data_IF_318786799403
#
_entry.id   IF_318786799403
#
_cell.length_a   1.000
_cell.length_b   1.000
_cell.length_c   1.000
_cell.angle_alpha   90.00
_cell.angle_beta   90.00
_cell.angle_gamma   90.00
#
_symmetry.space_group_name_H-M   'P 1'
#
loop_
_entity.id
_entity.type
_entity.pdbx_description
1 polymer ?
#
# COMPACT_ATOMS: atom_id res chain seq x y z
N UNK A 1 -102.33 -17.83 28.94
CA UNK A 1 -101.79 -16.46 30.03
C UNK A 1 -100.93 -17.37 30.63
N UNK A 2 -99.60 -16.90 30.02
CA UNK A 2 -98.41 -15.90 30.55
C UNK A 2 -97.91 -16.44 31.64
N UNK A 3 -96.56 -16.57 32.20
CA UNK A 3 -95.12 -16.34 31.42
C UNK A 3 -94.12 -16.96 32.30
N UNK A 4 -92.60 -16.20 31.50
CA UNK A 4 -91.76 -16.56 31.56
C UNK A 4 -91.26 -17.51 32.16
N UNK A 5 -89.87 -17.57 31.60
CA UNK A 5 -88.78 -18.56 32.09
C UNK A 5 -87.00 -18.10 31.13
N UNK A 6 -87.14 -17.20 30.86
CA UNK A 6 -85.69 -16.73 30.25
C UNK A 6 -84.35 -16.63 30.65
N UNK A 7 -83.93 -17.78 30.46
CA UNK A 7 -82.95 -17.99 31.14
C UNK A 7 -81.64 -18.98 30.49
N UNK A 8 -80.63 -17.67 29.49
CA UNK A 8 -79.23 -18.27 29.40
C UNK A 8 -78.90 -17.71 28.15
N UNK A 9 -80.03 -17.22 26.78
CA UNK A 9 -79.06 -16.59 25.91
C UNK A 9 -78.12 -15.34 26.07
N UNK A 10 -78.35 -14.64 27.16
CA UNK A 10 -77.73 -13.53 27.44
C UNK A 10 -76.71 -13.59 28.06
N UNK A 11 -76.37 -14.69 29.07
CA UNK A 11 -75.01 -14.84 29.72
C UNK A 11 -74.16 -15.75 28.72
N UNK A 12 -74.57 -16.43 27.74
CA UNK A 12 -73.83 -16.86 27.10
C UNK A 12 -73.15 -15.99 25.42
N UNK A 13 -73.65 -14.54 25.44
CA UNK A 13 -73.75 -13.96 24.56
C UNK A 13 -72.74 -12.64 25.02
N UNK A 14 -72.59 -12.62 26.62
CA UNK A 14 -71.92 -12.43 27.47
C UNK A 14 -70.34 -12.87 27.52
N UNK A 15 -70.52 -14.18 28.01
CA UNK A 15 -68.90 -15.17 28.05
C UNK A 15 -68.66 -14.66 26.25
N UNK A 16 -69.01 -15.00 25.43
CA UNK A 16 -68.39 -14.87 23.98
C UNK A 16 -67.81 -13.55 23.45
N UNK A 17 -68.57 -12.07 24.04
CA UNK A 17 -68.42 -11.14 24.01
C UNK A 17 -67.02 -10.38 24.58
N UNK A 18 -66.75 -11.51 26.00
CA UNK A 18 -65.56 -11.19 27.02
C UNK A 18 -64.86 -12.12 25.95
N UNK A 19 -64.26 -13.18 25.95
CA UNK A 19 -63.81 -14.46 25.23
C UNK A 19 -63.10 -13.40 23.67
N UNK A 20 -63.71 -12.70 23.03
CA UNK A 20 -63.57 -12.06 21.67
C UNK A 20 -62.39 -10.87 22.38
N UNK A 21 -63.35 -10.14 23.66
CA UNK A 21 -62.05 -8.95 23.85
C UNK A 21 -61.22 -9.38 24.32
N UNK A 22 -60.67 -10.45 25.26
CA UNK A 22 -59.18 -11.30 25.96
C UNK A 22 -58.51 -11.32 24.63
N UNK A 23 -59.39 -12.07 23.61
CA UNK A 23 -58.41 -12.20 22.47
C UNK A 23 -58.00 -11.26 21.39
N UNK A 24 -58.77 -10.36 21.43
CA UNK A 24 -57.86 -8.76 20.24
C UNK A 24 -57.24 -8.54 21.42
N UNK A 25 -57.10 -8.20 22.53
CA UNK A 25 -56.41 -7.79 23.29
C UNK A 25 -54.66 -8.73 23.62
N UNK A 26 -54.75 -10.40 23.45
CA UNK A 26 -53.83 -10.80 23.72
C UNK A 26 -53.42 -10.45 22.38
N UNK A 27 -53.78 -10.73 21.05
CA UNK A 27 -53.17 -10.47 20.15
C UNK A 27 -52.47 -9.28 19.69
N UNK A 28 -52.94 -8.41 20.38
CA UNK A 28 -52.61 -6.77 20.25
C UNK A 28 -51.56 -6.62 20.60
N UNK A 29 -51.01 -7.56 22.06
CA UNK A 29 -49.97 -7.04 22.91
C UNK A 29 -49.01 -8.15 21.98
N UNK A 30 -49.13 -9.10 21.84
CA UNK A 30 -47.91 -9.93 20.94
C UNK A 30 -47.71 -9.13 19.83
N UNK A 31 -48.73 -8.92 18.43
CA UNK A 31 -48.05 -8.06 18.09
C UNK A 31 -47.36 -7.07 18.01
N UNK A 32 -47.35 -6.04 19.19
CA UNK A 32 -46.42 -4.80 19.68
C UNK A 32 -45.09 -5.04 20.12
N UNK A 33 -45.11 -6.31 21.08
CA UNK A 33 -44.03 -7.18 21.22
C UNK A 33 -43.07 -7.29 20.02
N UNK A 34 -43.51 -8.12 19.49
CA UNK A 34 -42.76 -8.93 17.98
C UNK A 34 -42.52 -7.65 17.10
N UNK A 35 -43.04 -6.57 17.14
CA UNK A 35 -42.66 -5.18 16.41
C UNK A 35 -41.37 -4.23 17.02
N UNK A 36 -41.44 -4.12 18.48
CA UNK A 36 -40.43 -3.60 19.02
C UNK A 36 -39.53 -4.58 18.63
N UNK A 37 -39.12 -5.98 19.21
CA UNK A 37 -38.05 -6.72 18.93
C UNK A 37 -37.29 -6.42 17.37
N UNK A 38 -38.52 -7.02 16.73
CA UNK A 38 -38.08 -6.96 15.37
C UNK A 38 -37.36 -5.69 14.50
N UNK A 39 -38.05 -4.26 15.26
CA UNK A 39 -36.92 -3.22 15.30
C UNK A 39 -36.08 -2.69 16.00
N UNK A 40 -35.79 -3.55 17.37
CA UNK A 40 -34.50 -3.39 17.92
C UNK A 40 -33.35 -4.37 17.14
N UNK A 41 -33.56 -5.72 16.72
CA UNK A 41 -32.88 -6.65 15.97
C UNK A 41 -32.10 -5.50 14.43
N UNK A 42 -32.85 -4.63 13.97
CA UNK A 42 -32.21 -3.97 12.87
C UNK A 42 -31.32 -2.52 13.24
N UNK A 43 -31.04 -2.32 14.05
CA UNK A 43 -30.22 -1.45 15.09
C UNK A 43 -28.35 -1.76 15.14
N UNK A 44 -27.65 -2.50 13.96
CA UNK A 44 -26.81 -2.99 13.99
C UNK A 44 -25.45 -1.93 13.59
N UNK A 45 -25.30 -1.83 14.37
CA UNK A 45 -23.63 -0.33 13.86
C UNK A 45 -22.57 -1.10 13.10
N UNK A 46 -22.48 -0.91 12.12
CA UNK A 46 -21.74 -1.20 11.97
C UNK A 46 -20.14 -0.26 11.86
N UNK A 47 -19.12 -0.73 12.51
CA UNK A 47 -17.86 0.39 12.51
C UNK A 47 -17.11 -0.19 12.08
N UNK A 48 -16.00 0.40 10.79
CA UNK A 48 -15.10 0.09 10.30
C UNK A 48 -13.43 0.29 11.25
N UNK A 49 -12.86 -1.09 11.83
CA UNK A 49 -12.17 -0.91 12.31
C UNK A 49 -10.55 -0.27 11.10
N UNK A 50 -10.28 0.10 11.30
CA UNK A 50 -9.05 0.68 10.85
C UNK A 50 -7.61 0.61 11.76
N UNK A 51 -6.74 -0.37 11.17
CA UNK A 51 -5.59 -0.53 11.92
C UNK A 51 -4.38 -0.22 11.29
N UNK A 52 -3.40 0.55 11.15
CA UNK A 52 -2.56 1.51 10.60
C UNK A 52 -1.21 0.97 11.06
N UNK A 53 -0.28 0.73 10.84
CA UNK A 53 1.27 0.46 11.28
C UNK A 53 2.07 0.91 10.44
N UNK A 54 2.94 1.99 11.01
CA UNK A 54 4.39 2.44 10.41
C UNK A 54 5.12 1.19 10.20
N UNK A 55 5.60 1.16 9.10
CA UNK A 55 6.56 0.15 9.43
C UNK A 55 7.87 0.80 8.40
N UNK A 56 9.16 0.72 9.10
CA UNK A 56 10.56 1.04 9.17
C UNK A 56 11.02 -0.40 8.29
N UNK A 57 11.89 0.13 7.06
CA UNK A 57 12.29 -0.15 5.84
C UNK A 57 13.28 -0.78 6.76
N UNK A 58 13.90 -2.14 6.42
CA UNK A 58 15.14 -3.02 7.05
C UNK A 58 15.90 -3.00 6.08
N UNK A 59 15.96 -2.67 4.60
CA UNK A 59 17.33 -2.26 4.00
C UNK A 59 16.97 -1.18 3.27
N UNK A 60 18.08 -0.42 3.28
CA UNK A 60 18.31 0.32 1.91
C UNK A 60 19.36 0.00 0.92
N UNK A 61 18.38 -0.07 -0.47
CA UNK A 61 19.21 -0.14 -1.61
C UNK A 61 19.57 1.47 -2.35
N UNK A 62 20.93 2.11 -2.47
CA UNK A 62 21.22 3.35 -3.39
C UNK A 62 21.85 2.50 -4.71
N UNK A 63 21.94 3.00 -6.18
CA UNK A 63 22.66 2.74 -6.80
C UNK A 63 22.83 4.40 -7.44
N UNK A 64 24.23 4.49 -7.51
CA UNK A 64 24.85 5.12 -8.46
C UNK A 64 25.66 5.05 -9.28
N UNK A 65 25.21 6.09 -10.54
CA UNK A 65 26.42 5.68 -11.91
C UNK A 65 26.73 6.71 -12.11
N UNK A 66 28.07 6.52 -12.87
CA UNK A 66 28.74 7.58 -13.18
C UNK A 66 29.42 7.26 -14.53
N UNK A 67 29.87 8.16 -15.59
CA UNK A 67 30.09 7.75 -16.58
C UNK A 67 31.43 8.76 -17.05
N UNK A 68 32.48 7.95 -17.76
CA UNK A 68 33.31 8.83 -18.29
C UNK A 68 33.51 8.83 -19.71
N UNK A 69 34.29 9.66 -20.42
CA UNK A 69 34.00 9.94 -21.81
C UNK A 69 35.61 10.27 -22.13
N UNK A 70 35.51 9.72 -22.88
CA UNK A 70 37.50 10.31 -23.70
C UNK A 70 37.86 9.53 -25.09
N UNK A 71 37.77 10.52 -26.10
CA UNK A 71 38.68 9.68 -27.32
C UNK A 71 39.70 8.78 -27.28
N UNK A 72 40.00 8.51 -26.35
CA UNK A 72 41.08 7.16 -26.15
C UNK A 72 40.35 6.38 -25.21
N UNK A 73 40.28 5.07 -25.09
CA UNK A 73 39.82 4.05 -24.55
C UNK A 73 40.62 4.47 -23.02
N UNK A 74 41.78 4.45 -23.46
CA UNK A 74 42.84 4.17 -22.00
C UNK A 74 42.38 5.34 -21.30
N UNK A 75 42.76 6.20 -22.11
CA UNK A 75 42.21 7.45 -20.97
C UNK A 75 40.82 7.22 -20.28
N UNK A 76 39.56 6.94 -21.26
CA UNK A 76 37.86 7.23 -20.61
C UNK A 76 38.65 5.90 -19.55
N UNK A 77 39.23 4.73 -19.44
CA UNK A 77 39.21 3.94 -18.40
C UNK A 77 39.90 4.13 -17.33
N UNK A 78 41.12 4.73 -17.49
CA UNK A 78 42.16 5.30 -16.20
C UNK A 78 41.20 6.42 -15.69
N UNK A 79 40.44 7.27 -15.93
CA UNK A 79 39.57 8.73 -15.27
C UNK A 79 38.17 7.73 -14.92
N UNK A 80 37.76 6.61 -15.29
CA UNK A 80 36.93 6.09 -14.68
C UNK A 80 37.31 5.31 -13.76
N UNK A 81 38.68 4.61 -13.68
CA UNK A 81 39.09 4.22 -11.88
C UNK A 81 39.46 5.32 -11.15
N UNK A 82 39.75 6.42 -11.39
CA UNK A 82 40.00 7.44 -10.53
C UNK A 82 38.87 8.05 -9.74
N UNK A 83 37.60 7.83 -10.81
CA UNK A 83 36.65 8.26 -10.22
C UNK A 83 35.70 7.31 -9.24
N UNK A 84 35.89 5.78 -9.97
CA UNK A 84 35.59 4.68 -8.66
C UNK A 84 36.37 5.19 -7.49
N UNK A 85 37.82 5.29 -7.31
CA UNK A 85 38.51 5.66 -5.81
C UNK A 85 37.65 6.73 -5.70
N UNK A 86 37.61 7.68 -5.60
CA UNK A 86 36.75 9.12 -5.36
C UNK A 86 35.44 8.66 -4.52
N UNK A 87 34.77 7.66 -5.10
CA UNK A 87 33.45 7.33 -4.84
C UNK A 87 33.10 6.47 -3.58
N UNK A 88 34.25 5.37 -3.90
CA UNK A 88 34.85 4.49 -2.86
C UNK A 88 35.30 5.18 -1.49
N UNK A 89 36.44 6.15 -1.60
CA UNK A 89 36.52 7.04 -0.61
C UNK A 89 35.36 7.96 -0.27
N UNK A 90 34.41 8.30 -0.39
CA UNK A 90 33.45 9.05 -0.12
C UNK A 90 32.71 7.95 0.47
N UNK A 91 31.98 7.28 0.14
CA UNK A 91 31.14 6.06 0.86
C UNK A 91 31.73 5.53 2.04
N UNK A 92 33.34 5.40 2.89
CA UNK A 92 33.86 4.81 3.31
C UNK A 92 33.91 6.17 4.39
N UNK A 93 34.39 7.50 3.94
CA UNK A 93 34.16 8.24 4.60
C UNK A 93 32.77 8.45 5.56
N UNK A 94 31.81 8.12 4.62
CA UNK A 94 30.18 8.00 5.05
C UNK A 94 29.99 7.14 6.18
N UNK A 95 30.86 6.19 6.25
CA UNK A 95 30.43 5.03 7.26
C UNK A 95 29.74 3.89 6.88
N UNK A 96 30.13 3.71 5.16
CA UNK A 96 29.34 2.51 4.62
C UNK A 96 30.78 1.55 4.59
N UNK A 97 30.44 0.07 4.87
CA UNK A 97 31.39 -0.99 5.09
C UNK A 97 31.65 -1.29 3.57
N UNK A 98 33.23 -1.66 2.96
CA UNK A 98 33.24 -2.33 1.83
C UNK A 98 32.57 -3.30 1.47
N UNK A 99 31.85 -4.16 2.40
CA UNK A 99 31.32 -5.74 2.09
C UNK A 99 29.66 -5.12 1.39
N UNK A 100 29.44 -3.71 2.22
CA UNK A 100 27.81 -3.56 1.58
C UNK A 100 27.78 -2.62 0.30
N UNK A 101 29.12 -2.45 -0.73
CA UNK A 101 29.20 -2.07 -1.57
C UNK A 101 29.55 -3.24 -2.46
N UNK A 102 28.68 -2.75 -3.54
CA UNK A 102 28.48 -4.08 -5.19
C UNK A 102 29.20 -3.05 -6.23
N UNK A 103 30.13 -3.24 -6.76
CA UNK A 103 31.15 -2.28 -8.30
C UNK A 103 30.19 -3.12 -9.34
N UNK A 104 29.63 -2.86 -10.11
CA UNK A 104 29.13 -3.39 -11.34
C UNK A 104 30.40 -3.49 -12.61
N UNK A 105 30.12 -4.42 -13.30
CA UNK A 105 30.88 -4.43 -14.60
C UNK A 105 30.95 -3.10 -15.25
N UNK A 106 31.86 -2.59 -15.73
CA UNK A 106 32.20 -1.72 -16.45
C UNK A 106 31.63 -1.85 -17.99
N UNK A 107 30.79 -0.79 -18.35
CA UNK A 107 29.60 -1.17 -19.55
C UNK A 107 30.34 -0.30 -20.55
N UNK A 108 31.05 -0.65 -21.85
CA UNK A 108 31.52 0.62 -22.74
C UNK A 108 30.64 0.56 -24.10
N UNK A 109 30.48 1.69 -24.48
CA UNK A 109 29.93 2.41 -25.37
C UNK A 109 30.42 3.05 -26.72
N UNK A 110 30.73 2.56 -28.06
CA UNK A 110 31.42 3.38 -28.61
C UNK A 110 30.40 4.51 -29.60
N UNK A 111 30.30 5.82 -29.13
CA UNK A 111 30.00 7.07 -30.05
C UNK A 111 31.01 7.42 -30.87
N UNK A 112 29.61 6.49 -32.40
CA UNK A 112 30.67 7.64 -33.63
C UNK A 112 29.64 8.95 -33.62
N UNK A 113 30.76 9.53 -34.57
CA UNK A 113 30.23 10.92 -35.19
C UNK A 113 29.07 11.15 -35.89
N UNK A 114 28.23 11.60 -35.54
CA UNK A 114 26.97 11.92 -36.59
C UNK A 114 27.22 13.03 -37.67
N UNK A 115 26.94 12.46 -38.85
CA UNK A 115 26.36 13.46 -40.24
C UNK A 115 25.20 14.69 -39.49
N UNK A 116 25.45 15.78 -40.47
CA UNK A 116 24.57 16.78 -40.90
C UNK A 116 23.16 16.67 -40.92
N UNK A 117 22.71 15.32 -41.31
CA UNK A 117 21.90 14.19 -41.45
C UNK A 117 21.29 13.15 -40.68
N UNK A 118 21.47 13.48 -39.73
CA UNK A 118 21.56 12.10 -38.23
C UNK A 118 22.25 10.76 -38.22
N UNK A 119 22.79 10.69 -39.43
CA UNK A 119 23.33 9.29 -39.82
C UNK A 119 24.34 8.89 -39.21
N UNK A 120 24.64 7.70 -38.27
CA UNK A 120 26.00 7.14 -38.18
C UNK A 120 27.45 7.09 -39.28
N UNK A 121 28.75 7.46 -38.28
CA UNK A 121 29.41 7.81 -39.43
C UNK A 121 30.31 6.12 -38.76
N UNK A 122 31.32 6.11 -40.34
CA UNK A 122 32.60 5.17 -39.12
C UNK A 122 33.83 5.17 -38.51
N UNK A 123 33.31 7.10 -38.37
CA UNK A 123 34.59 7.98 -37.46
C UNK A 123 33.98 7.89 -35.75
N UNK A 124 34.82 7.05 -35.34
CA UNK A 124 34.45 7.39 -34.03
C UNK A 124 35.01 8.78 -33.05
N UNK A 125 33.70 8.96 -32.45
CA UNK A 125 34.02 10.52 -31.70
C UNK A 125 34.38 10.38 -30.32
N UNK A 126 33.89 9.03 -29.67
CA UNK A 126 34.38 9.57 -27.99
C UNK A 126 33.36 7.62 -27.47
N UNK A 127 34.81 6.88 -27.20
CA UNK A 127 34.10 6.21 -25.60
C UNK A 127 33.40 6.61 -24.47
N UNK A 128 32.45 5.93 -24.81
CA UNK A 128 31.62 6.30 -23.05
C UNK A 128 31.64 4.94 -22.53
N UNK A 129 32.20 5.54 -21.11
CA UNK A 129 32.41 3.92 -19.83
C UNK A 129 31.49 4.41 -19.25
N UNK A 130 30.57 3.30 -18.67
CA UNK A 130 29.71 3.57 -17.38
C UNK A 130 30.19 2.70 -16.74
N UNK A 131 30.05 2.98 -15.11
CA UNK A 131 29.97 1.52 -14.28
C UNK A 131 28.83 2.24 -13.12
N UNK A 132 28.23 1.55 -12.71
CA UNK A 132 27.32 0.96 -10.89
C UNK A 132 27.97 0.96 -10.10
N UNK A 133 27.82 1.45 -8.75
CA UNK A 133 27.86 1.39 -7.49
C UNK A 133 26.57 1.25 -7.04
N UNK A 134 26.65 0.23 -6.31
CA UNK A 134 25.28 -0.10 -5.77
C UNK A 134 25.38 -0.46 -4.22
N UNK A 135 24.78 0.50 -3.44
CA UNK A 135 24.88 0.06 -1.83
C UNK A 135 23.71 -0.51 -1.31
N UNK A 136 23.60 -1.80 -0.78
CA UNK A 136 23.27 -2.30 -0.26
C UNK A 136 23.52 -2.17 1.63
N UNK A 137 22.58 -1.51 2.01
CA UNK A 137 23.24 -1.35 3.93
C UNK A 137 21.63 -1.80 4.46
N UNK A 138 21.73 -2.16 5.68
CA UNK A 138 20.68 -2.06 7.10
C UNK A 138 20.50 -0.69 7.22
N UNK A 139 21.83 -0.37 7.44
CA UNK A 139 21.29 1.15 7.99
C UNK A 139 20.59 2.77 7.36
N UNK A 140 19.42 2.06 7.30
CA UNK A 140 18.45 3.05 6.47
C UNK A 140 18.65 4.48 6.37
N UNK A 141 19.10 5.13 7.32
CA UNK A 141 18.90 6.33 7.79
C UNK A 141 19.92 7.08 7.21
N UNK A 142 21.37 6.23 7.39
CA UNK A 142 22.30 6.74 7.02
C UNK A 142 22.56 6.48 5.26
N UNK A 143 22.41 5.71 4.86
CA UNK A 143 21.62 5.63 3.40
C UNK A 143 20.86 6.64 2.59
N UNK A 144 19.95 7.64 3.14
CA UNK A 144 18.69 8.32 2.98
C UNK A 144 19.78 9.52 3.01
N UNK A 145 20.25 10.01 3.85
CA UNK A 145 20.73 11.10 4.01
C UNK A 145 22.08 10.80 3.29
N UNK A 146 22.70 10.33 2.75
CA UNK A 146 23.53 10.12 1.64
C UNK A 146 23.13 10.46 0.12
N UNK A 147 22.11 10.01 -0.08
CA UNK A 147 20.91 10.09 -1.22
C UNK A 147 20.66 11.77 -1.09
N UNK A 148 20.64 12.49 -0.21
CA UNK A 148 19.90 13.77 -0.21
C UNK A 148 21.46 14.57 -0.37
N UNK A 149 22.36 14.79 -0.27
CA UNK A 149 23.20 15.55 -0.16
C UNK A 149 23.90 15.23 -1.77
#
# INVERSE_FOLDING_TARGET
>A
MEESGKRSINGGLVVLGVALAVGMVLSSWLVSDTVKSVKLANQTIAVKGTAQVDVRSDIALWAGRFTARDADLVKAYSKLESDLEKVLGFLGRSGIPREEIEVSAVTTMIQYRKTSQGYDTNEIEQYVLDQTVTVRSKEVDLVASLSRE
#
